data_IF_614433505167
#
_entry.id   IF_614433505167
#
_cell.length_a   1.000
_cell.length_b   1.000
_cell.length_c   1.000
_cell.angle_alpha   90.00
_cell.angle_beta   90.00
_cell.angle_gamma   90.00
#
_symmetry.space_group_name_H-M   'P 1'
#
loop_
_entity.id
_entity.type
_entity.pdbx_description
1 polymer ?
#
# COMPACT_ATOMS: atom_id res chain seq x y z
N UNK A 1 -2.73 -23.64 -22.05
CA UNK A 1 -3.46 -23.16 -23.94
C UNK A 1 -1.75 -22.78 -24.69
N UNK A 2 -2.12 -23.79 -25.96
CA UNK A 2 -1.09 -23.74 -26.83
C UNK A 2 -1.38 -23.26 -27.62
N UNK A 3 -0.98 -22.06 -28.59
CA UNK A 3 -1.39 -21.23 -29.95
C UNK A 3 -0.34 -20.97 -30.68
N UNK A 4 -0.39 -21.03 -32.03
CA UNK A 4 0.85 -19.89 -32.41
C UNK A 4 0.44 -18.27 -32.67
N UNK A 5 1.15 -17.58 -33.03
CA UNK A 5 0.88 -16.04 -33.23
C UNK A 5 1.34 -15.43 -33.80
N UNK A 6 0.98 -14.75 -34.36
CA UNK A 6 2.25 -13.86 -35.41
C UNK A 6 2.15 -12.49 -34.59
N UNK A 7 2.91 -11.64 -35.09
CA UNK A 7 3.72 -10.26 -34.32
C UNK A 7 2.27 -9.32 -34.61
N UNK A 8 1.67 -9.07 -33.20
CA UNK A 8 0.40 -7.79 -33.40
C UNK A 8 -0.64 -8.79 -32.46
N UNK A 9 -0.73 -9.67 -32.70
CA UNK A 9 -1.79 -10.64 -32.21
C UNK A 9 -2.04 -10.65 -30.96
N UNK A 10 -3.35 -10.61 -30.25
CA UNK A 10 -4.16 -10.55 -28.82
C UNK A 10 -4.31 -11.81 -28.76
N UNK A 11 -4.07 -12.35 -27.43
CA UNK A 11 -4.33 -13.64 -26.89
C UNK A 11 -4.96 -13.09 -25.33
N UNK A 12 -6.32 -13.62 -25.27
CA UNK A 12 -6.65 -13.85 -24.22
C UNK A 12 -7.03 -15.42 -23.68
N UNK A 13 -7.07 -15.47 -22.11
CA UNK A 13 -6.96 -16.50 -21.57
C UNK A 13 -7.89 -16.37 -20.32
N UNK A 14 -9.12 -17.44 -20.22
CA UNK A 14 -9.38 -17.15 -18.61
C UNK A 14 -8.49 -18.19 -18.15
N UNK A 15 -8.09 -17.57 -16.40
CA UNK A 15 -6.94 -17.93 -15.83
C UNK A 15 -7.70 -18.25 -14.40
N UNK A 16 -7.91 -19.13 -13.93
CA UNK A 16 -8.32 -19.26 -12.49
C UNK A 16 -8.07 -19.00 -11.35
N UNK A 17 -7.73 -18.10 -10.72
CA UNK A 17 -6.87 -17.36 -9.02
C UNK A 17 -7.29 -17.80 -7.71
N UNK A 18 -6.69 -18.74 -7.52
CA UNK A 18 -7.02 -18.98 -5.92
C UNK A 18 -7.30 -17.49 -4.98
N UNK A 19 -7.84 -17.71 -3.98
CA UNK A 19 -7.54 -16.70 -2.63
C UNK A 19 -5.94 -16.06 -2.32
N UNK A 20 -6.32 -15.09 -2.17
CA UNK A 20 -4.81 -14.41 -1.75
C UNK A 20 -3.79 -14.53 -2.98
N UNK A 21 -2.37 -14.71 -3.06
CA UNK A 21 -1.34 -14.77 -3.69
C UNK A 21 -1.04 -15.08 -5.13
N UNK A 22 -1.39 -15.17 -6.32
CA UNK A 22 -0.95 -16.06 -7.32
C UNK A 22 0.07 -15.11 -7.99
N UNK A 23 0.63 -16.62 -8.63
CA UNK A 23 1.74 -16.47 -9.42
C UNK A 23 1.57 -16.75 -10.94
N UNK A 24 1.30 -16.27 -12.05
CA UNK A 24 0.88 -16.75 -12.85
C UNK A 24 2.17 -16.80 -14.39
N UNK A 25 2.87 -18.08 -14.61
CA UNK A 25 3.95 -17.92 -15.42
C UNK A 25 3.40 -18.12 -17.33
N UNK A 26 3.81 -17.11 -17.80
CA UNK A 26 3.41 -17.34 -19.69
C UNK A 26 4.47 -17.93 -20.35
N UNK A 27 4.88 -19.02 -20.74
CA UNK A 27 5.62 -19.15 -21.79
C UNK A 27 5.49 -18.96 -23.14
N UNK A 28 6.41 -18.13 -23.62
CA UNK A 28 6.42 -18.59 -25.06
C UNK A 28 7.58 -19.33 -26.03
N UNK A 29 7.33 -19.84 -26.72
CA UNK A 29 8.54 -20.65 -27.55
C UNK A 29 8.51 -20.16 -28.88
N UNK A 30 9.44 -19.99 -29.53
CA UNK A 30 9.83 -19.30 -30.49
C UNK A 30 9.80 -19.91 -31.72
N UNK A 31 10.02 -20.03 -33.08
CA UNK A 31 9.82 -20.97 -33.82
C UNK A 31 11.06 -22.41 -34.42
N UNK A 32 12.01 -21.41 -33.67
CA UNK A 32 13.56 -22.48 -32.91
C UNK A 32 13.28 -23.36 -31.87
N UNK A 33 12.26 -23.27 -30.91
CA UNK A 33 12.02 -24.31 -29.85
C UNK A 33 12.51 -23.70 -28.56
N UNK A 34 13.10 -22.35 -28.80
CA UNK A 34 13.76 -21.23 -27.90
C UNK A 34 12.29 -20.93 -26.68
N UNK A 35 12.93 -21.13 -25.20
CA UNK A 35 11.11 -20.91 -24.17
C UNK A 35 11.96 -19.69 -23.37
N UNK A 36 11.39 -18.99 -23.63
CA UNK A 36 10.85 -18.02 -22.92
C UNK A 36 9.98 -17.59 -21.86
N UNK A 37 10.11 -16.69 -20.97
CA UNK A 37 8.73 -16.89 -19.69
C UNK A 37 8.82 -15.75 -19.23
N UNK A 38 7.30 -15.13 -18.64
CA UNK A 38 6.76 -13.87 -17.94
C UNK A 38 6.11 -14.02 -16.82
N UNK A 39 6.39 -13.63 -15.75
CA UNK A 39 5.97 -13.78 -14.50
C UNK A 39 4.98 -12.73 -14.35
N UNK A 40 3.62 -12.96 -13.79
CA UNK A 40 3.17 -11.84 -13.22
C UNK A 40 2.31 -12.54 -11.96
N UNK A 41 2.40 -10.99 -11.13
CA UNK A 41 1.85 -11.74 -9.95
C UNK A 41 0.70 -10.95 -9.29
N UNK A 42 -0.58 -11.68 -8.96
CA UNK A 42 -1.98 -11.16 -8.81
C UNK A 42 -2.30 -11.52 -7.77
N UNK A 43 -2.85 -10.75 -6.65
CA UNK A 43 -3.42 -10.66 -5.49
C UNK A 43 -4.89 -11.27 -5.81
N UNK A 44 -5.55 -12.28 -5.86
CA UNK A 44 -7.21 -12.07 -5.41
C UNK A 44 -7.58 -12.17 -3.76
N UNK A 45 -8.40 -11.22 -4.14
CA UNK A 45 -8.97 -10.50 -2.62
C UNK A 45 -10.11 -11.40 -2.76
N UNK A 46 -10.90 -12.02 -1.97
CA UNK A 46 -12.01 -12.21 -1.53
C UNK A 46 -12.68 -11.93 -0.61
N UNK A 47 -12.12 -11.02 0.08
CA UNK A 47 -12.61 -9.64 1.54
C UNK A 47 -12.16 -9.22 1.17
N UNK A 48 -12.43 -8.25 1.26
CA UNK A 48 -12.18 -7.36 2.02
C UNK A 48 -13.22 -5.86 2.54
N UNK A 49 -12.53 -4.76 2.95
CA UNK A 49 -13.72 -4.40 4.50
C UNK A 49 -13.64 -3.04 3.62
N UNK A 50 -12.90 -2.06 3.33
CA UNK A 50 -12.55 -0.52 2.68
C UNK A 50 -11.57 -0.75 1.84
N UNK A 51 -12.32 0.26 0.96
CA UNK A 51 -11.85 0.51 -0.31
C UNK A 51 -10.91 1.98 -0.13
N UNK A 52 -9.60 1.81 -0.75
CA UNK A 52 -8.72 3.12 -0.64
C UNK A 52 -8.85 3.73 -2.17
N UNK A 53 -9.08 4.71 -3.44
CA UNK A 53 -9.24 5.09 -4.37
C UNK A 53 -9.06 6.65 -4.43
N UNK A 54 -7.61 7.15 -4.66
CA UNK A 54 -7.62 8.58 -4.68
C UNK A 54 -8.33 9.16 -5.67
N UNK A 55 -9.18 8.70 -6.34
CA UNK A 55 -10.49 9.12 -7.57
C UNK A 55 -11.86 9.17 -6.66
N UNK A 56 -11.31 9.20 -5.54
CA UNK A 56 -12.83 9.35 -4.81
C UNK A 56 -13.36 10.30 -4.57
N UNK A 57 -14.71 10.61 -4.10
CA UNK A 57 -14.57 12.11 -3.63
C UNK A 57 -13.91 12.05 -2.38
N UNK A 58 -13.85 13.27 -1.73
CA UNK A 58 -13.40 13.30 -0.71
C UNK A 58 -14.47 13.09 0.57
N UNK A 59 -14.65 12.78 1.36
CA UNK A 59 -15.63 12.33 2.47
C UNK A 59 -15.77 13.65 2.73
N UNK A 60 -16.36 14.62 3.72
CA UNK A 60 -16.43 15.40 4.68
C UNK A 60 -16.59 15.01 6.15
N UNK A 61 -16.53 14.03 6.30
CA UNK A 61 -16.41 13.29 7.76
C UNK A 61 -16.13 12.09 7.51
N UNK A 62 -15.15 11.13 8.41
CA UNK A 62 -14.80 10.26 8.08
C UNK A 62 -15.65 8.90 8.68
N UNK A 63 -16.64 8.13 8.18
CA UNK A 63 -17.38 7.27 8.98
C UNK A 63 -16.61 6.11 9.34
N UNK A 64 -16.79 5.72 10.69
CA UNK A 64 -16.24 4.66 11.32
C UNK A 64 -16.95 3.72 10.77
N UNK A 65 -16.38 1.93 10.30
CA UNK A 65 -17.04 1.35 10.27
C UNK A 65 -18.27 0.11 11.51
N UNK A 66 -18.78 0.17 10.97
CA UNK A 66 -20.44 -0.59 11.73
C UNK A 66 -19.75 -2.10 11.18
N UNK A 67 -19.35 -3.14 11.85
CA UNK A 67 -19.59 -4.17 11.73
C UNK A 67 -20.79 -5.21 11.71
N UNK A 68 -21.60 -5.07 10.37
CA UNK A 68 -22.79 -6.03 10.28
C UNK A 68 -22.69 -7.38 9.34
N UNK A 69 -22.32 -8.44 10.18
CA UNK A 69 -22.52 -9.51 9.75
C UNK A 69 -22.55 -10.37 8.71
N UNK A 70 -23.53 -9.34 7.91
CA UNK A 70 -24.64 -9.57 7.07
C UNK A 70 -24.39 -9.17 5.77
N UNK A 71 -23.53 -8.09 5.13
CA UNK A 71 -23.33 -7.54 4.14
C UNK A 71 -22.38 -8.55 3.47
N UNK A 72 -22.78 -9.52 2.80
CA UNK A 72 -21.44 -9.79 1.88
C UNK A 72 -21.60 -9.20 0.43
N UNK A 73 -21.99 -8.00 -0.01
CA UNK A 73 -21.92 -7.65 -1.27
C UNK A 73 -20.86 -6.31 -1.44
N UNK A 74 -20.02 -6.18 -2.83
CA UNK A 74 -19.01 -5.14 -2.78
C UNK A 74 -19.30 -3.94 -3.18
N UNK A 75 -20.63 -4.11 -3.69
CA UNK A 75 -21.16 -2.35 -3.59
C UNK A 75 -21.38 -1.34 -2.77
N UNK A 76 -21.17 -1.83 -1.24
CA UNK A 76 -21.90 -1.19 -0.24
C UNK A 76 -20.68 -0.66 0.74
N UNK A 77 -19.48 -1.08 0.53
CA UNK A 77 -17.95 -0.95 0.73
C UNK A 77 -17.97 0.43 1.12
N UNK A 78 -16.85 1.14 2.37
CA UNK A 78 -17.10 2.19 2.05
C UNK A 78 -15.50 2.70 1.60
N UNK A 79 -15.53 3.36 0.86
CA UNK A 79 -14.59 3.86 -0.40
C UNK A 79 -14.04 5.03 0.24
N UNK A 80 -12.94 5.39 0.67
CA UNK A 80 -12.07 6.76 0.84
C UNK A 80 -11.18 7.24 -0.07
N UNK A 81 -10.97 8.98 0.12
CA UNK A 81 -9.81 9.20 -1.23
C UNK A 81 -8.43 8.75 -0.71
N UNK A 82 -8.38 8.52 0.97
CA UNK A 82 -6.80 9.13 1.75
C UNK A 82 -7.00 7.39 2.24
N UNK A 83 -5.83 7.44 2.26
CA UNK A 83 -5.14 6.03 3.11
C UNK A 83 -5.48 6.39 5.15
N UNK A 84 -4.73 7.49 4.95
CA UNK A 84 -4.88 7.70 6.36
C UNK A 84 -6.88 7.95 7.10
N UNK A 85 -7.34 8.45 6.01
CA UNK A 85 -8.81 8.47 6.49
C UNK A 85 -9.62 6.82 6.68
N UNK A 86 -9.14 5.74 5.38
CA UNK A 86 -9.49 4.39 5.85
C UNK A 86 -9.31 4.32 7.08
N UNK A 87 -7.82 4.12 7.60
CA UNK A 87 -7.34 3.58 8.95
C UNK A 87 -8.11 4.39 10.25
N UNK A 88 -8.26 5.66 9.65
CA UNK A 88 -9.00 6.46 11.09
C UNK A 88 -10.42 6.09 11.33
N UNK A 89 -11.30 5.55 10.37
CA UNK A 89 -12.88 4.68 10.04
C UNK A 89 -12.43 3.40 11.30
N UNK A 90 -11.09 2.80 10.96
CA UNK A 90 -11.31 1.78 11.92
C UNK A 90 -11.84 1.78 13.31
N UNK A 91 -12.29 1.29 14.30
CA UNK A 91 -12.43 1.95 15.87
C UNK A 91 -11.39 1.58 16.20
N UNK A 92 -11.12 2.13 17.14
CA UNK A 92 -9.25 2.14 18.29
C UNK A 92 -8.84 1.77 18.99
N UNK A 93 -10.54 0.47 19.45
CA UNK A 93 -10.46 -0.59 20.07
C UNK A 93 -10.86 -1.81 19.10
N UNK A 94 -10.61 -1.94 18.14
CA UNK A 94 -10.19 -3.22 17.15
C UNK A 94 -9.83 -4.10 17.27
N UNK A 95 -9.81 -5.68 17.45
CA UNK A 95 -9.71 -7.05 17.87
C UNK A 95 -10.06 -7.79 16.50
N UNK A 96 -9.94 -7.08 15.56
CA UNK A 96 -9.87 -8.01 14.21
C UNK A 96 -9.68 -7.63 13.51
N UNK A 97 -8.99 -8.74 12.53
CA UNK A 97 -8.31 -8.25 11.03
C UNK A 97 -9.69 -7.26 10.26
N UNK A 98 -8.73 -5.65 9.99
CA UNK A 98 -9.47 -4.89 9.01
C UNK A 98 -8.42 -5.01 7.61
N UNK A 99 -9.13 -5.43 6.52
CA UNK A 99 -8.22 -5.37 5.13
C UNK A 99 -8.95 -4.14 4.32
N UNK A 100 -7.69 -3.53 4.24
CA UNK A 100 -8.26 -1.94 3.23
C UNK A 100 -7.31 -2.01 2.21
N UNK A 101 -8.15 -2.58 1.04
CA UNK A 101 -7.55 -2.29 -0.30
C UNK A 101 -7.22 -1.07 -1.22
N UNK A 102 -6.03 -1.32 -1.51
CA UNK A 102 -5.97 0.48 -1.90
C UNK A 102 -5.39 0.24 -3.20
N UNK A 103 -6.09 0.88 -4.17
CA UNK A 103 -5.80 1.02 -5.37
C UNK A 103 -5.24 1.90 -5.84
N UNK A 104 -4.46 1.63 -7.44
CA UNK A 104 -3.18 1.93 -8.20
C UNK A 104 -3.30 3.61 -7.97
N UNK A 105 -2.55 4.47 -6.96
CA UNK A 105 -2.45 5.70 -7.23
C UNK A 105 -1.53 5.86 -6.39
N UNK A 106 -1.25 7.44 -6.44
CA UNK A 106 0.38 8.20 -5.52
C UNK A 106 -0.69 8.99 -4.28
N UNK A 107 -0.37 8.44 -3.67
CA UNK A 107 -0.77 8.94 -1.68
C UNK A 107 0.07 9.98 -1.38
N UNK A 108 -0.07 10.84 -1.43
CA UNK A 108 1.20 11.93 -1.00
C UNK A 108 0.52 12.74 0.22
N UNK A 109 0.87 11.28 1.28
CA UNK A 109 0.14 11.65 2.77
C UNK A 109 1.28 11.22 4.00
N UNK A 110 0.90 11.53 5.11
CA UNK A 110 1.98 11.18 6.26
C UNK A 110 1.05 10.74 7.18
N UNK A 111 0.97 8.96 7.23
CA UNK A 111 0.28 8.02 7.57
C UNK A 111 0.65 7.48 9.02
N UNK A 112 -0.03 6.90 9.62
CA UNK A 112 0.14 6.29 10.90
C UNK A 112 -1.15 5.68 11.58
N UNK A 113 -0.89 4.29 12.06
CA UNK A 113 -1.30 3.31 12.21
C UNK A 113 -0.77 3.67 13.65
N UNK A 114 -2.28 3.50 14.56
CA UNK A 114 -2.07 3.55 16.16
C UNK A 114 -3.15 2.07 16.21
N UNK A 115 -3.92 1.46 15.15
CA UNK A 115 -5.04 0.51 15.75
C UNK A 115 -4.40 -0.65 15.35
N UNK A 116 -4.33 -1.64 16.22
CA UNK A 116 -4.26 -2.91 16.01
C UNK A 116 -4.73 -3.88 14.40
N UNK A 117 -4.79 -4.79 13.82
CA UNK A 117 -5.14 -6.13 13.48
C UNK A 117 -5.43 -5.28 11.88
N UNK A 118 -4.61 -4.46 11.52
CA UNK A 118 -5.20 -3.78 9.87
C UNK A 118 -3.93 -4.51 8.90
N UNK A 119 -4.56 -5.15 7.39
CA UNK A 119 -3.63 -5.47 6.72
C UNK A 119 -4.40 -4.53 5.57
N UNK A 120 -3.06 -3.45 4.98
CA UNK A 120 -2.84 -2.97 4.09
C UNK A 120 -2.81 -3.66 2.23
N UNK A 121 -3.63 -3.53 1.60
CA UNK A 121 -3.11 -4.42 0.26
C UNK A 121 -3.60 -3.79 -0.67
N UNK A 122 -2.08 -2.99 -1.25
CA UNK A 122 -1.75 -2.55 -2.61
C UNK A 122 -2.50 -3.47 -3.86
N UNK A 123 -3.20 -2.78 -4.84
CA UNK A 123 -3.28 -3.39 -6.24
C UNK A 123 -2.34 -3.55 -7.11
N UNK A 124 -0.90 -2.92 -6.64
CA UNK A 124 0.18 -3.58 -7.68
C UNK A 124 1.24 -2.30 -6.96
N UNK A 125 2.42 -3.25 -6.54
CA UNK A 125 3.27 -2.69 -5.31
C UNK A 125 4.55 -1.57 -6.24
N UNK A 126 4.32 -1.55 -7.73
CA UNK A 126 4.62 -0.41 -8.30
C UNK A 126 4.49 0.73 -8.88
N UNK A 127 2.98 0.76 -8.59
CA UNK A 127 1.82 1.68 -9.06
C UNK A 127 0.86 2.25 -7.96
N UNK A 128 0.86 1.37 -6.80
CA UNK A 128 0.20 1.96 -5.16
C UNK A 128 1.55 2.16 -4.75
N UNK A 129 1.46 3.50 -4.55
CA UNK A 129 2.51 4.41 -3.68
C UNK A 129 2.07 4.97 -2.71
N UNK A 130 2.28 4.99 -1.47
CA UNK A 130 2.27 6.05 0.19
C UNK A 130 3.74 6.56 0.19
N UNK A 131 3.56 8.05 -0.08
CA UNK A 131 4.58 8.65 -0.44
C UNK A 131 4.47 10.07 0.67
N UNK A 132 5.67 10.79 1.30
CA UNK A 132 5.83 11.86 1.59
C UNK A 132 7.03 12.52 1.37
N UNK A 133 7.21 14.06 1.51
CA UNK A 133 8.60 14.74 1.41
C UNK A 133 9.08 15.11 2.34
N UNK A 134 9.03 15.01 3.77
CA UNK A 134 9.51 15.07 4.91
C UNK A 134 10.50 14.69 5.15
N UNK A 135 11.87 15.54 5.63
CA UNK A 135 13.09 15.53 6.54
C UNK A 135 13.54 16.14 8.16
N UNK A 136 14.19 15.29 8.49
CA UNK A 136 14.49 15.56 10.02
C UNK A 136 14.63 17.72 9.99
N UNK A 137 14.81 17.87 9.38
CA UNK A 137 15.35 19.34 9.30
C UNK A 137 14.12 20.46 8.60
N UNK A 138 13.11 19.72 8.29
CA UNK A 138 12.18 20.69 7.61
C UNK A 138 10.87 21.00 8.78
N UNK A 139 10.39 22.06 8.56
CA UNK A 139 8.91 21.96 9.24
C UNK A 139 7.96 21.86 9.19
N UNK A 140 7.33 20.86 10.35
CA UNK A 140 5.93 20.09 10.19
C UNK A 140 5.40 21.51 10.47
N UNK A 141 4.04 21.79 9.08
CA UNK A 141 3.52 22.91 9.40
C UNK A 141 2.33 22.86 10.08
N UNK A 142 1.87 21.12 10.91
CA UNK A 142 1.09 21.76 11.97
C UNK A 142 1.41 21.90 13.20
N UNK A 143 2.94 22.02 13.39
CA UNK A 143 3.30 21.69 14.60
C UNK A 143 4.16 23.37 14.87
N UNK A 144 4.73 23.82 13.88
CA UNK A 144 5.82 24.37 13.66
C UNK A 144 7.21 24.17 13.79
N UNK A 145 7.58 22.49 14.75
CA UNK A 145 8.56 22.29 15.08
C UNK A 145 9.28 21.79 13.68
N UNK A 146 10.74 21.66 13.58
CA UNK A 146 11.30 20.46 13.02
C UNK A 146 10.54 19.05 12.95
N UNK A 147 10.96 18.27 12.12
CA UNK A 147 10.42 16.86 11.98
C UNK A 147 11.09 15.90 12.85
N UNK A 148 12.56 15.81 13.14
CA UNK A 148 13.04 15.26 13.60
C UNK A 148 13.00 13.28 12.57
N UNK A 149 14.22 13.02 12.74
CA UNK A 149 14.50 11.87 12.08
C UNK A 149 12.90 11.06 11.70
N UNK A 150 12.56 10.61 13.55
CA UNK A 150 11.26 10.01 13.26
C UNK A 150 10.09 10.71 13.05
N UNK A 151 9.53 11.48 13.16
CA UNK A 151 8.96 12.71 12.42
C UNK A 151 9.10 12.53 11.04
N UNK A 152 9.87 12.36 10.43
CA UNK A 152 10.18 12.32 8.74
C UNK A 152 9.06 11.40 8.13
N UNK A 153 8.98 10.26 8.89
CA UNK A 153 8.11 9.31 8.33
C UNK A 153 7.13 9.44 7.25
N UNK A 154 6.99 8.95 6.29
CA UNK A 154 5.98 8.88 5.33
C UNK A 154 4.64 7.98 5.75
N UNK A 155 5.28 6.64 6.84
CA UNK A 155 4.31 5.59 7.22
C UNK A 155 4.98 5.23 8.59
N UNK A 156 4.21 5.38 9.70
CA UNK A 156 4.69 4.88 10.78
C UNK A 156 3.27 4.01 11.43
N UNK A 157 4.25 2.76 11.64
CA UNK A 157 3.47 1.94 12.49
C UNK A 157 3.59 1.99 14.27
N UNK A 158 3.02 2.84 14.86
CA UNK A 158 2.90 2.57 16.75
C UNK A 158 3.01 1.59 17.19
N UNK A 159 3.75 1.53 18.14
CA UNK A 159 3.59 0.47 19.49
C UNK A 159 2.43 -0.29 19.74
N UNK A 160 1.36 0.38 19.82
CA UNK A 160 0.18 -0.16 19.89
C UNK A 160 -0.58 -0.78 18.63
N UNK A 161 -0.43 -0.61 17.40
CA UNK A 161 -0.60 -1.29 16.16
C UNK A 161 -0.09 -2.17 15.71
N UNK A 162 -0.21 -3.53 16.74
CA UNK A 162 0.39 -5.21 16.95
C UNK A 162 -0.79 -5.71 15.97
N UNK A 163 -0.52 -6.83 14.89
CA UNK A 163 -0.91 -7.62 14.17
C UNK A 163 -1.15 -6.59 12.92
N UNK A 164 -0.38 -5.82 12.64
CA UNK A 164 -0.16 -4.94 11.40
C UNK A 164 0.46 -5.39 9.73
N UNK A 165 -0.41 -5.69 8.44
CA UNK A 165 0.39 -6.44 7.25
C UNK A 165 0.17 -5.50 6.40
N UNK A 166 1.31 -5.24 5.64
CA UNK A 166 1.40 -4.58 4.39
C UNK A 166 2.04 -5.66 3.77
N UNK A 167 1.13 -5.34 2.66
CA UNK A 167 1.66 -6.20 1.38
C UNK A 167 1.13 -5.37 -0.42
N UNK A 168 1.92 -5.80 -1.04
CA UNK A 168 2.27 -5.10 -2.28
C UNK A 168 1.84 -3.78 -2.85
N UNK A 169 2.25 -3.12 -2.08
CA UNK A 169 2.89 -1.59 -1.67
C UNK A 169 4.19 -1.08 -1.67
N UNK A 170 4.54 0.22 -2.32
CA UNK A 170 5.77 0.78 -1.93
C UNK A 170 5.41 2.22 -1.12
N UNK A 171 5.98 2.23 -0.29
CA UNK A 171 6.26 2.96 1.09
C UNK A 171 6.85 3.32 0.78
N UNK A 172 7.32 5.34 0.11
CA UNK A 172 8.60 6.00 0.04
C UNK A 172 8.69 7.55 0.94
N UNK A 173 10.12 7.75 1.30
CA UNK A 173 9.98 9.27 1.13
C UNK A 173 10.03 9.91 0.35
N UNK A 174 9.94 10.78 -0.56
CA UNK A 174 10.35 11.54 -1.65
C UNK A 174 10.98 12.76 -1.86
N UNK A 175 11.50 13.16 -0.31
CA UNK A 175 12.18 14.30 0.14
C UNK A 175 13.58 14.18 -0.88
N UNK A 176 13.84 15.40 -1.82
CA UNK A 176 15.02 15.57 -2.89
C UNK A 176 16.27 15.58 -1.90
N UNK A 177 16.89 14.43 -1.92
CA UNK A 177 18.53 14.93 -1.00
C UNK A 177 19.34 15.40 -1.98
N UNK A 178 19.59 15.02 -2.70
CA UNK A 178 20.66 15.91 -4.07
C UNK A 178 20.33 17.11 -4.02
N UNK A 179 18.80 17.89 -4.09
CA UNK A 179 18.37 19.22 -4.85
C UNK A 179 18.83 20.08 -3.28
N UNK A 180 18.36 19.64 -2.45
CA UNK A 180 18.15 20.35 -1.05
C UNK A 180 19.23 20.42 0.22
N UNK A 181 19.09 21.73 0.26
CA UNK A 181 20.99 22.35 1.15
C UNK A 181 20.31 22.06 2.56
N UNK A 182 18.98 21.96 2.99
CA UNK A 182 19.00 22.01 4.60
C UNK A 182 19.88 20.71 5.52
N UNK A 183 19.81 21.01 6.85
CA UNK A 183 20.61 20.89 7.83
C UNK A 183 19.33 19.27 8.10
N UNK A 184 19.86 17.90 8.71
CA UNK A 184 18.96 17.10 8.76
C UNK A 184 18.34 16.45 7.51
N UNK A 185 19.24 15.92 6.87
CA UNK A 185 18.57 15.21 5.72
C UNK A 185 17.57 13.80 5.61
N UNK A 186 17.79 13.23 6.72
CA UNK A 186 17.30 12.08 7.56
C UNK A 186 16.03 12.04 7.19
N UNK A 187 15.57 10.85 6.19
CA UNK A 187 14.09 11.28 5.15
C UNK A 187 13.46 9.91 5.37
N UNK A 188 12.97 9.14 6.81
CA UNK A 188 12.30 8.18 6.58
C UNK A 188 11.14 7.36 5.87
N UNK A 189 10.92 6.98 5.42
CA UNK A 189 10.00 5.87 4.66
C UNK A 189 9.26 5.26 5.45
N UNK A 190 9.48 4.19 6.63
CA UNK A 190 8.50 3.79 6.88
C UNK A 190 9.82 3.50 8.86
N UNK A 191 8.47 3.73 9.42
CA UNK A 191 9.07 3.72 11.08
C UNK A 191 8.53 2.83 11.82
N UNK A 192 8.57 1.23 12.13
CA UNK A 192 8.38 0.16 13.08
C UNK A 192 8.20 0.82 14.48
N UNK A 193 7.16 0.52 15.32
CA UNK A 193 7.54 0.66 17.01
C UNK A 193 6.68 -0.62 17.45
N UNK A 194 5.68 -1.58 16.46
CA UNK A 194 4.94 -2.53 16.59
C UNK A 194 5.37 -4.30 16.96
N UNK A 195 4.61 -5.24 17.30
CA UNK A 195 5.16 -6.23 17.32
C UNK A 195 4.50 -7.23 16.07
N UNK A 196 4.66 -7.91 15.71
CA UNK A 196 3.86 -9.24 14.79
C UNK A 196 3.22 -8.58 13.62
N UNK A 197 4.51 -7.67 12.57
CA UNK A 197 4.17 -7.19 11.88
C UNK A 197 5.06 -8.23 10.17
N UNK A 198 3.79 -7.91 9.34
CA UNK A 198 3.98 -9.00 8.37
C UNK A 198 4.42 -7.45 7.10
N UNK A 199 5.38 -7.69 5.99
CA UNK A 199 5.48 -7.30 5.02
C UNK A 199 6.06 -8.58 3.82
N UNK A 200 5.10 -8.26 3.08
CA UNK A 200 5.10 -9.12 2.04
C UNK A 200 4.47 -8.36 0.71
N UNK A 201 5.78 -8.36 -0.44
CA UNK A 201 6.17 -7.75 -1.78
C UNK A 201 5.98 -5.79 -1.52
N UNK A 202 6.48 -5.41 -0.14
CA UNK A 202 6.15 -4.36 -0.13
C UNK A 202 8.14 -3.64 -0.62
N UNK A 203 7.79 -2.32 -1.64
CA UNK A 203 8.86 -1.90 -1.64
C UNK A 203 9.13 -0.99 -0.57
N UNK A 204 10.33 -0.13 -0.18
CA UNK A 204 10.34 1.00 0.45
C UNK A 204 11.85 1.76 -0.32
N UNK A 205 11.05 3.02 -0.02
CA UNK A 205 12.24 3.91 -1.12
C UNK A 205 12.64 4.79 -0.39
N UNK A 206 13.51 5.46 -0.34
CA UNK A 206 14.10 6.95 0.42
C UNK A 206 15.59 6.94 -0.37
N UNK A 207 16.01 8.16 0.03
CA UNK A 207 18.01 8.15 -0.06
C UNK A 207 18.32 7.53 1.45
N UNK A 208 18.18 8.61 2.80
CA UNK A 208 18.61 8.21 3.67
C UNK A 208 17.32 7.88 4.78
N UNK A 209 17.87 6.76 5.93
CA UNK A 209 17.08 6.58 6.62
C UNK A 209 15.44 5.65 6.13
N UNK A 210 15.82 5.25 5.09
CA UNK A 210 14.73 4.84 4.94
C UNK A 210 13.37 3.96 5.67
N UNK A 211 14.45 2.84 6.45
CA UNK A 211 13.33 1.98 7.39
C UNK A 211 14.15 2.20 8.76
N UNK A 212 13.61 2.55 9.83
CA UNK A 212 13.87 2.92 11.34
C UNK A 212 12.50 1.71 12.38
#
# INVERSE_FOLDING_TARGET
MSGKTSAGDEISADIPLKSGRNEVKVEFTDESGVKTYKKFNFVKLDKYDIVVDANAAKSEAVQKITRDETSADVSEKPVYATIADAIASVPSDNKEQVVIYVKNGNYHEKVRITTPYITIIGEDSQKTVLEYDAAAGKTDPATGNTYGTSGSASLTIEATANNVALENITVANSFDYPKETIEGKMAVALLTRADQLVFNNVRLTGWQDTLQ
#
